data_IF_706738329416
#
_entry.id   IF_706738329416
#
_cell.length_a   1.000
_cell.length_b   1.000
_cell.length_c   1.000
_cell.angle_alpha   90.00
_cell.angle_beta   90.00
_cell.angle_gamma   90.00
#
_symmetry.space_group_name_H-M   'P 1'
#
loop_
_entity.id
_entity.type
_entity.pdbx_description
1 polymer ?
#
# COMPACT_ATOMS: atom_id res chain seq x y z
N UNK A 1 21.63 0.82 -3.99
CA UNK A 1 20.94 1.57 -3.14
C UNK A 1 19.82 1.02 -3.75
N UNK A 2 18.81 0.56 -2.57
CA UNK A 2 17.57 0.56 -2.49
C UNK A 2 17.05 2.01 -2.97
N UNK A 3 15.76 2.26 -3.58
CA UNK A 3 14.74 3.53 -4.12
C UNK A 3 14.12 3.71 -3.09
N UNK A 4 14.51 4.86 -2.43
CA UNK A 4 13.31 4.87 -1.33
C UNK A 4 11.95 5.88 -1.71
N UNK A 5 10.62 5.30 -1.27
CA UNK A 5 9.54 5.90 -1.31
C UNK A 5 8.90 5.85 -0.40
N UNK A 6 8.68 7.97 -0.16
CA UNK A 6 8.38 8.21 1.00
C UNK A 6 6.48 9.05 0.75
N UNK A 7 5.41 8.72 1.48
CA UNK A 7 4.36 9.42 1.66
C UNK A 7 3.60 9.41 2.58
N UNK A 8 2.37 9.55 2.66
CA UNK A 8 0.75 9.65 3.22
C UNK A 8 -0.30 8.75 2.90
N UNK A 9 -0.77 8.03 3.66
CA UNK A 9 -2.18 7.18 3.45
C UNK A 9 -3.22 8.19 3.36
N UNK A 10 -3.32 8.93 1.70
CA UNK A 10 -3.90 9.57 1.10
C UNK A 10 -3.38 11.10 1.53
N UNK A 11 -3.90 12.12 0.60
CA UNK A 11 -3.73 13.41 -0.05
C UNK A 11 -4.43 14.60 0.32
N UNK A 12 -5.78 14.36 0.05
CA UNK A 12 -6.91 15.03 -0.39
C UNK A 12 -7.38 15.59 1.41
N UNK A 13 -6.50 16.07 2.26
CA UNK A 13 -6.91 16.68 3.53
C UNK A 13 -7.36 18.38 3.76
N UNK A 14 -8.08 18.81 3.70
CA UNK A 14 -8.42 20.62 3.79
C UNK A 14 -7.65 20.49 5.66
N UNK A 15 -7.60 19.98 5.75
CA UNK A 15 -7.02 19.61 7.41
C UNK A 15 -5.94 19.90 7.83
N UNK A 16 -4.80 19.85 6.66
CA UNK A 16 -3.86 20.39 6.30
C UNK A 16 -3.20 21.62 5.99
N UNK A 17 -3.94 22.91 6.10
CA UNK A 17 -3.74 23.90 5.94
C UNK A 17 -3.61 24.21 7.16
N UNK A 18 -3.19 25.60 7.49
CA UNK A 18 -1.55 25.86 6.57
C UNK A 18 -0.60 25.24 6.46
N UNK A 19 0.05 24.35 7.66
CA UNK A 19 1.29 23.43 7.67
C UNK A 19 1.18 22.61 6.71
N UNK A 20 0.83 22.21 6.00
CA UNK A 20 1.21 21.54 4.80
C UNK A 20 0.88 22.06 3.30
N UNK A 21 -0.16 22.59 3.35
CA UNK A 21 -0.86 23.25 1.53
C UNK A 21 -1.07 24.62 2.11
N UNK A 22 -0.59 24.97 1.64
CA UNK A 22 -0.66 27.09 1.22
C UNK A 22 -2.72 27.22 1.84
N UNK A 23 -2.59 28.02 2.75
CA UNK A 23 -3.87 28.42 2.97
C UNK A 23 -4.91 28.68 2.12
N UNK A 24 -4.86 28.69 0.85
CA UNK A 24 -5.25 29.29 -0.39
C UNK A 24 -5.20 28.64 -1.29
N UNK A 25 -4.34 27.54 -1.33
CA UNK A 25 -4.42 26.30 -2.11
C UNK A 25 -5.80 25.95 -2.37
N UNK A 26 -6.25 25.51 -3.70
CA UNK A 26 -7.09 24.80 -4.43
C UNK A 26 -7.31 23.82 -4.04
N UNK A 27 -8.29 22.67 -3.74
CA UNK A 27 -8.31 21.53 -3.35
C UNK A 27 -8.23 20.75 -4.37
N UNK A 28 -8.57 20.79 -5.74
CA UNK A 28 -7.83 20.30 -7.27
C UNK A 28 -6.19 20.58 -7.68
N UNK A 29 -5.50 21.22 -6.71
CA UNK A 29 -4.24 21.45 -6.91
C UNK A 29 -3.39 20.85 -5.47
N UNK A 30 -4.00 20.22 -4.85
CA UNK A 30 -3.39 19.18 -3.59
C UNK A 30 -2.51 17.93 -3.74
N UNK A 31 -3.03 17.46 -4.95
CA UNK A 31 -2.04 16.11 -5.81
C UNK A 31 -1.13 16.19 -6.43
N UNK A 32 -0.61 17.50 -7.23
CA UNK A 32 0.52 18.46 -7.88
C UNK A 32 0.86 18.91 -6.61
N UNK A 33 0.71 19.88 -6.14
CA UNK A 33 1.66 20.41 -5.05
C UNK A 33 2.07 19.40 -3.81
N UNK A 34 1.72 17.91 -3.55
CA UNK A 34 2.24 17.27 -2.45
C UNK A 34 3.36 16.19 -3.64
N UNK A 35 3.20 16.40 -4.52
CA UNK A 35 3.84 15.14 -5.55
C UNK A 35 5.14 16.29 -5.78
N UNK A 36 5.35 17.30 -5.09
CA UNK A 36 6.64 17.68 -5.25
C UNK A 36 7.13 18.13 -3.89
N UNK A 37 6.90 17.24 -3.24
CA UNK A 37 7.24 17.51 -1.78
C UNK A 37 7.63 15.77 -1.64
N UNK A 38 7.08 15.08 -1.88
CA UNK A 38 6.85 13.70 -1.67
C UNK A 38 6.93 13.08 -2.62
N UNK A 39 7.08 11.22 -2.67
CA UNK A 39 7.34 10.98 -4.17
C UNK A 39 6.22 9.55 -4.14
N UNK A 40 5.49 9.48 -3.33
CA UNK A 40 4.51 8.43 -3.27
C UNK A 40 3.39 8.71 -2.31
N UNK A 41 1.94 8.47 -3.26
CA UNK A 41 0.68 8.17 -1.94
C UNK A 41 0.37 6.99 -2.10
N UNK A 42 -0.24 6.74 -0.88
CA UNK A 42 -0.65 5.82 -0.81
C UNK A 42 -2.22 5.80 -0.70
N UNK A 43 -3.24 5.12 -1.76
CA UNK A 43 -4.65 5.50 -2.08
C UNK A 43 -4.92 4.77 -1.56
N UNK A 44 -6.20 4.93 -0.91
CA UNK A 44 -7.29 4.30 -0.06
C UNK A 44 -8.46 4.84 -0.75
N UNK A 45 -8.72 5.51 -2.01
CA UNK A 45 -10.04 5.69 -2.74
C UNK A 45 -10.69 4.10 -3.43
N UNK A 46 -9.54 2.90 -3.71
CA UNK A 46 -9.47 2.09 -4.30
C UNK A 46 -10.29 0.95 -3.41
N UNK A 47 -10.04 1.03 -2.49
CA UNK A 47 -10.50 0.18 -1.59
C UNK A 47 -12.08 0.17 -1.29
N UNK A 48 -13.09 1.25 -1.68
CA UNK A 48 -14.28 1.07 -2.18
C UNK A 48 -15.19 1.36 -3.64
N UNK A 49 -13.89 1.64 -4.42
CA UNK A 49 -14.50 2.08 -5.57
C UNK A 49 -13.19 2.05 -6.76
N UNK A 50 -13.29 1.35 -7.70
CA UNK A 50 -12.64 0.94 -8.67
C UNK A 50 -12.39 2.29 -9.87
N UNK A 51 -11.35 2.93 -9.55
CA UNK A 51 -11.09 4.49 -10.49
C UNK A 51 -11.70 4.28 -11.84
N UNK A 52 -11.78 5.55 -12.24
CA UNK A 52 -11.98 5.27 -13.85
C UNK A 52 -10.55 5.96 -14.64
N UNK A 53 -10.96 5.47 -15.61
CA UNK A 53 -9.70 5.47 -16.83
C UNK A 53 -9.19 7.33 -16.23
N UNK A 54 -10.12 8.19 -16.47
CA UNK A 54 -9.67 9.34 -16.70
C UNK A 54 -9.63 10.13 -15.37
N UNK A 55 -10.15 9.10 -14.15
CA UNK A 55 -9.16 9.25 -12.51
C UNK A 55 -8.06 9.37 -12.59
N UNK A 56 -7.32 8.25 -12.90
CA UNK A 56 -6.06 7.31 -13.31
C UNK A 56 -5.32 8.23 -14.18
N UNK A 57 -5.82 8.85 -15.38
CA UNK A 57 -5.16 10.00 -15.78
C UNK A 57 -4.44 11.10 -14.99
N UNK A 58 -5.38 11.80 -14.64
CA UNK A 58 -5.54 12.91 -13.74
C UNK A 58 -4.65 12.70 -12.85
N UNK A 59 -4.70 11.61 -12.29
CA UNK A 59 -3.27 11.31 -11.10
C UNK A 59 -1.93 11.13 -11.83
N UNK A 60 -1.59 10.96 -12.75
CA UNK A 60 -0.72 10.97 -13.02
C UNK A 60 0.16 12.18 -14.24
N UNK A 61 -0.87 13.08 -14.53
CA UNK A 61 -0.99 14.41 -15.49
C UNK A 61 -0.56 15.38 -13.97
N UNK A 62 -1.14 15.08 -12.62
CA UNK A 62 -1.25 15.94 -11.85
C UNK A 62 0.15 15.70 -11.11
N UNK A 63 1.20 14.80 -11.49
CA UNK A 63 2.44 14.48 -10.58
C UNK A 63 3.24 14.33 -11.03
N UNK A 64 4.18 14.72 -10.65
CA UNK A 64 5.68 14.96 -11.49
C UNK A 64 6.59 12.78 -11.87
N UNK A 65 7.26 13.09 -12.86
CA UNK A 65 7.75 11.67 -13.08
C UNK A 65 8.32 11.14 -11.78
N UNK A 66 8.53 9.87 -12.08
CA UNK A 66 9.12 8.85 -10.77
C UNK A 66 7.67 8.85 -9.57
N UNK A 67 7.32 9.61 -9.37
CA UNK A 67 5.83 9.73 -8.16
C UNK A 67 5.21 8.11 -8.75
N UNK A 68 4.53 7.55 -7.31
CA UNK A 68 4.43 6.49 -7.55
C UNK A 68 2.92 6.58 -6.35
N UNK A 69 2.13 5.67 -6.80
CA UNK A 69 0.83 5.42 -6.39
C UNK A 69 0.59 3.90 -5.72
N UNK A 70 1.27 3.51 -4.57
CA UNK A 70 0.52 2.58 -3.39
C UNK A 70 -0.97 2.37 -3.46
N UNK A 71 -1.55 1.56 -3.66
CA UNK A 71 -2.76 1.22 -3.93
C UNK A 71 -3.41 0.55 -2.29
N UNK A 72 -4.64 0.43 -2.45
CA UNK A 72 -5.09 -0.46 -1.44
C UNK A 72 -5.82 -1.25 -1.98
N UNK A 73 -5.92 -2.56 -1.98
CA UNK A 73 -7.04 -3.60 -2.43
C UNK A 73 -8.11 -3.28 -2.14
N UNK A 74 -9.76 -3.57 -2.78
CA UNK A 74 -10.68 -3.41 -2.92
C UNK A 74 -11.29 -4.06 -1.80
N UNK A 75 -12.32 -3.64 -1.45
CA UNK A 75 -12.60 -4.30 0.60
C UNK A 75 -13.07 -5.80 -0.06
N UNK A 76 -14.30 -5.47 -1.47
CA UNK A 76 -14.50 -6.85 -1.96
C UNK A 76 -13.75 -8.02 -1.86
N UNK A 77 -12.46 -7.85 -1.85
CA UNK A 77 -11.24 -8.81 -2.28
C UNK A 77 -10.61 -9.29 -0.92
N UNK A 78 -10.80 -8.16 -0.12
CA UNK A 78 -10.01 -8.58 1.37
C UNK A 78 -10.98 -8.75 2.64
N UNK A 79 -12.49 -8.25 2.47
CA UNK A 79 -13.03 -7.34 3.33
C UNK A 79 -14.33 -8.78 2.99
N UNK A 80 -15.01 -9.10 1.94
CA UNK A 80 -16.21 -9.52 1.64
C UNK A 80 -15.43 -10.95 0.90
N UNK A 81 -15.21 -11.23 0.23
CA UNK A 81 -14.17 -12.18 -0.39
C UNK A 81 -13.24 -13.02 0.73
N UNK A 82 -12.79 -11.86 1.10
CA UNK A 82 -11.56 -12.44 2.32
C UNK A 82 -10.77 -14.02 2.01
N UNK A 83 -10.05 -13.05 0.36
CA UNK A 83 -9.00 -14.08 -0.61
C UNK A 83 -9.64 -14.97 -0.94
N UNK A 84 -10.75 -15.11 -1.21
CA UNK A 84 -11.44 -16.70 -1.71
C UNK A 84 -11.01 -15.98 -3.52
N UNK A 85 -10.46 -16.77 -4.07
CA UNK A 85 -10.21 -16.82 -5.83
C UNK A 85 -12.09 -16.42 -6.27
N UNK A 86 -11.90 -15.17 -7.08
CA UNK A 86 -12.86 -14.59 -7.82
C UNK A 86 -12.17 -13.86 -9.29
N UNK A 87 -13.20 -13.79 -10.25
CA UNK A 87 -12.93 -12.64 -11.20
C UNK A 87 -12.51 -11.41 -11.32
N UNK A 88 -13.29 -11.19 -9.81
CA UNK A 88 -13.34 -9.75 -9.53
C UNK A 88 -11.80 -9.52 -8.96
N UNK A 89 -11.36 -10.25 -8.52
CA UNK A 89 -9.64 -9.81 -8.69
C UNK A 89 -8.94 -9.59 -9.74
N UNK A 90 -9.14 -10.38 -10.97
CA UNK A 90 -9.02 -9.66 -12.26
C UNK A 90 -9.44 -8.45 -12.65
N UNK A 91 -10.65 -7.89 -12.30
CA UNK A 91 -11.47 -6.85 -13.12
C UNK A 91 -11.06 -5.52 -11.91
N UNK A 92 -10.36 -5.61 -11.03
CA UNK A 92 -9.41 -5.19 -9.81
C UNK A 92 -8.00 -4.70 -10.66
N UNK A 93 -7.78 -5.55 -11.59
CA UNK A 93 -5.94 -5.46 -11.67
C UNK A 93 -6.13 -4.73 -13.24
N UNK A 94 -7.22 -5.36 -13.98
CA UNK A 94 -7.56 -4.61 -15.34
C UNK A 94 -8.10 -3.14 -14.67
N UNK A 95 -8.84 -3.12 -14.11
CA UNK A 95 -8.98 -1.00 -13.64
C UNK A 95 -7.69 -0.38 -13.38
N UNK A 96 -7.12 -0.63 -12.67
CA UNK A 96 -5.88 0.14 -11.67
C UNK A 96 -4.53 -0.18 -13.78
N UNK A 97 -4.70 -0.74 -14.28
CA UNK A 97 -3.67 -1.23 -15.16
C UNK A 97 -3.14 0.34 -15.81
N UNK A 98 -3.95 0.72 -16.09
CA UNK A 98 -3.61 2.59 -16.42
C UNK A 98 -1.96 3.34 -15.40
N UNK A 99 -2.13 2.83 -14.78
CA UNK A 99 -0.98 3.03 -13.59
C UNK A 99 0.15 2.50 -13.29
N UNK A 100 -0.61 1.10 -13.99
CA UNK A 100 0.83 -0.08 -14.33
C UNK A 100 1.34 0.60 -15.31
N UNK A 101 0.97 0.81 -16.79
CA UNK A 101 1.25 0.54 -18.05
C UNK A 101 1.92 2.27 -18.10
N UNK A 102 1.59 2.92 -17.61
CA UNK A 102 2.61 4.43 -17.04
C UNK A 102 3.95 4.28 -16.25
N UNK A 103 3.37 2.85 -15.85
CA UNK A 103 5.06 2.91 -14.85
C UNK A 103 5.03 3.53 -13.28
N UNK A 104 3.63 3.92 -12.76
CA UNK A 104 3.09 4.51 -12.04
C UNK A 104 2.31 4.13 -11.11
N UNK A 105 2.41 3.16 -11.25
CA UNK A 105 1.75 1.72 -10.31
C UNK A 105 2.42 1.54 -9.45
N UNK A 106 2.90 1.73 -7.39
CA UNK A 106 3.09 1.28 -6.70
C UNK A 106 2.77 0.04 -5.77
N UNK A 107 3.31 -0.69 -4.72
CA UNK A 107 2.62 -1.77 -4.64
C UNK A 107 0.90 -1.71 -4.07
N UNK A 108 0.59 -3.05 -4.57
CA UNK A 108 -0.88 -3.12 -4.13
C UNK A 108 -0.76 -3.73 -2.71
N UNK A 109 -1.29 -3.17 -1.57
CA UNK A 109 -1.56 -3.85 -0.18
C UNK A 109 -2.76 -4.18 0.09
N UNK A 110 -3.39 -5.50 0.31
CA UNK A 110 -3.87 -6.78 0.82
C UNK A 110 -4.42 -6.17 2.18
N UNK A 111 -4.71 -5.30 2.90
CA UNK A 111 -4.92 -5.34 4.35
C UNK A 111 -6.01 -6.42 4.46
N UNK A 112 -6.25 -7.33 5.61
CA UNK A 112 -7.22 -8.17 5.96
C UNK A 112 -7.95 -7.49 6.95
N UNK A 113 -8.87 -8.10 7.19
CA UNK A 113 -10.05 -7.58 8.39
C UNK A 113 -9.12 -8.60 10.03
N UNK A 114 -9.35 -7.50 10.81
CA UNK A 114 -8.51 -8.20 12.03
C UNK A 114 -9.13 -9.38 12.56
N UNK A 115 -10.62 -9.74 12.41
CA UNK A 115 -11.33 -10.78 12.78
C UNK A 115 -10.79 -11.95 11.38
N UNK A 116 -10.25 -11.94 10.80
CA UNK A 116 -9.80 -13.12 10.02
C UNK A 116 -8.92 -13.47 10.17
N UNK A 117 -8.73 -14.90 11.04
CA UNK A 117 -7.80 -15.77 11.40
C UNK A 117 -7.07 -16.57 9.58
N UNK A 118 -5.81 -17.25 10.27
CA UNK A 118 -5.08 -17.56 9.44
C UNK A 118 -5.76 -19.03 8.66
N UNK A 119 -5.29 -19.20 7.51
CA UNK A 119 -6.12 -20.03 6.61
C UNK A 119 -5.11 -19.94 5.57
N UNK A 120 -4.17 -20.83 5.82
CA UNK A 120 -2.70 -21.04 4.99
C UNK A 120 -3.31 -21.63 3.25
N UNK A 121 -3.97 -22.66 3.61
CA UNK A 121 -4.56 -23.48 1.76
C UNK A 121 -5.08 -22.45 0.77
N UNK A 122 -6.31 -21.14 1.58
CA UNK A 122 -6.46 -19.86 1.33
C UNK A 122 -5.59 -18.97 0.42
N UNK A 123 -4.79 -18.64 1.27
CA UNK A 123 -3.66 -17.59 1.04
C UNK A 123 -2.96 -18.77 -0.13
N UNK A 124 -2.25 -19.95 -0.30
CA UNK A 124 -1.49 -20.54 -0.79
C UNK A 124 -2.63 -20.54 -2.37
N UNK A 125 -3.86 -20.69 -2.30
CA UNK A 125 -4.74 -20.62 -3.48
C UNK A 125 -5.11 -19.46 -4.28
N UNK A 126 -5.07 -18.40 -3.35
CA UNK A 126 -5.05 -16.53 -3.80
C UNK A 126 -3.66 -16.26 -4.45
N UNK A 127 -2.52 -16.48 -3.81
CA UNK A 127 -1.27 -15.78 -4.13
C UNK A 127 -0.75 -16.10 -5.62
N UNK A 128 -1.21 -17.48 -6.01
CA UNK A 128 -0.76 -17.18 -7.46
C UNK A 128 -1.92 -16.68 -8.19
N UNK A 129 -3.04 -15.91 -8.09
CA UNK A 129 -3.84 -15.33 -8.96
C UNK A 129 -3.54 -13.99 -9.14
N UNK A 130 -2.62 -13.64 -8.73
CA UNK A 130 -1.84 -12.11 -8.58
C UNK A 130 -0.89 -11.93 -9.50
N UNK A 131 -1.55 -11.00 -10.58
CA UNK A 131 0.24 -10.55 -11.63
C UNK A 131 1.43 -10.59 -10.92
N UNK A 132 2.23 -11.67 -11.45
CA UNK A 132 3.20 -11.46 -11.52
C UNK A 132 4.53 -10.21 -11.54
N UNK A 133 4.15 -9.48 -12.27
CA UNK A 133 4.89 -8.06 -12.21
C UNK A 133 3.78 -6.63 -11.71
N UNK A 134 3.06 -7.29 -10.85
CA UNK A 134 2.99 -5.95 -9.84
C UNK A 134 2.86 -6.56 -8.30
N UNK A 135 3.93 -5.49 -7.56
CA UNK A 135 3.87 -5.65 -6.51
C UNK A 135 3.02 -6.07 -5.07
N UNK A 136 2.71 -7.13 -4.65
CA UNK A 136 1.77 -6.97 -3.72
C UNK A 136 2.36 -7.52 -2.10
N UNK A 137 1.52 -6.48 -1.34
CA UNK A 137 2.24 -6.20 0.16
C UNK A 137 1.03 -6.68 1.13
N UNK A 138 1.26 -7.59 1.86
CA UNK A 138 -0.14 -8.09 2.87
C UNK A 138 0.16 -7.57 4.27
N UNK A 139 -0.78 -7.06 4.74
CA UNK A 139 -0.91 -6.17 5.90
C UNK A 139 -1.58 -7.31 6.67
N UNK A 140 -1.70 -7.95 7.73
CA UNK A 140 -1.96 -8.74 8.71
C UNK A 140 -2.47 -8.49 10.29
N UNK A 141 -3.75 -8.49 10.47
CA UNK A 141 -4.30 -8.26 11.56
C UNK A 141 -4.91 -9.04 12.54
N UNK A 142 -4.67 -10.42 12.52
CA UNK A 142 -4.73 -11.40 13.57
C UNK A 142 -3.60 -12.15 13.58
N UNK A 143 -2.82 -12.56 14.76
CA UNK A 143 -1.63 -12.54 14.87
C UNK A 143 -1.45 -14.48 14.58
N UNK A 144 -2.54 -14.73 14.49
CA UNK A 144 -2.50 -16.22 13.68
C UNK A 144 -1.82 -16.58 12.29
N UNK A 145 -1.66 -15.52 11.65
CA UNK A 145 -1.08 -14.93 10.36
C UNK A 145 0.26 -14.77 10.34
N UNK A 146 0.99 -14.37 11.87
CA UNK A 146 2.52 -14.02 11.57
C UNK A 146 3.27 -15.74 12.32
N UNK A 147 3.42 -16.50 11.04
CA UNK A 147 4.20 -17.46 11.03
C UNK A 147 4.90 -17.92 10.00
N UNK A 148 5.95 -18.85 10.62
CA UNK A 148 6.73 -19.06 9.07
C UNK A 148 6.52 -19.36 8.04
N UNK A 149 5.10 -20.55 8.02
CA UNK A 149 4.52 -21.45 6.63
C UNK A 149 4.30 -19.74 6.20
N UNK A 150 3.45 -18.47 6.56
CA UNK A 150 3.04 -17.94 5.91
C UNK A 150 4.28 -17.09 5.08
N UNK A 151 5.10 -16.96 5.89
CA UNK A 151 5.92 -16.23 5.73
C UNK A 151 6.83 -16.92 4.15
N UNK A 152 7.19 -18.02 4.20
CA UNK A 152 7.73 -19.04 3.01
C UNK A 152 6.44 -18.92 1.87
N UNK A 153 5.16 -18.67 2.28
CA UNK A 153 4.22 -18.49 1.16
C UNK A 153 4.30 -17.25 0.21
N UNK A 154 4.87 -16.00 1.03
CA UNK A 154 4.79 -14.92 0.72
C UNK A 154 6.41 -14.75 0.06
N UNK A 155 7.28 -15.06 0.49
CA UNK A 155 8.80 -15.52 -0.35
C UNK A 155 8.15 -15.74 -1.18
N UNK A 156 7.69 -17.05 -1.75
CA UNK A 156 7.58 -18.28 -2.78
C UNK A 156 7.21 -17.15 -3.66
N UNK A 157 6.30 -16.51 -3.78
CA UNK A 157 5.34 -15.59 -4.62
C UNK A 157 5.47 -14.11 -4.92
N UNK A 158 7.06 -13.69 -3.83
CA UNK A 158 7.31 -12.18 -3.83
C UNK A 158 6.56 -11.27 -3.40
N UNK A 159 5.94 -11.48 -2.87
CA UNK A 159 5.05 -10.63 -1.88
C UNK A 159 5.54 -10.09 -0.58
N UNK A 160 5.36 -9.23 -0.08
CA UNK A 160 5.59 -8.26 0.59
C UNK A 160 4.88 -8.41 2.03
N UNK A 161 5.19 -8.84 3.27
CA UNK A 161 4.58 -8.32 4.53
C UNK A 161 5.10 -7.25 4.69
N UNK A 162 3.44 -6.69 4.84
CA UNK A 162 3.96 -5.44 5.47
C UNK A 162 4.18 -4.95 7.07
N UNK A 163 4.64 -4.38 7.23
CA UNK A 163 5.45 -4.43 8.54
C UNK A 163 4.35 -2.71 8.86
N UNK A 164 3.42 -2.97 9.31
CA UNK A 164 2.18 -1.96 9.87
C UNK A 164 2.52 -1.96 11.54
N UNK A 165 3.01 -0.18 11.77
CA UNK A 165 2.58 -0.53 13.51
C UNK A 165 1.40 -0.42 14.33
N UNK A 166 1.06 -1.03 15.01
CA UNK A 166 -0.25 -1.45 15.91
C UNK A 166 0.27 -1.82 17.27
N UNK A 167 -0.99 -0.92 18.08
CA UNK A 167 -0.66 -1.20 19.15
C UNK A 167 -0.95 -3.03 19.90
N UNK A 168 -1.96 -3.07 18.96
CA UNK A 168 -2.22 -4.13 19.40
C UNK A 168 -1.36 -5.56 18.85
N UNK A 169 -0.66 -5.47 18.02
CA UNK A 169 -0.14 -6.58 17.44
C UNK A 169 1.49 -6.14 16.65
N UNK A 170 2.47 -6.97 17.14
CA UNK A 170 3.27 -6.67 16.71
C UNK A 170 4.38 -7.91 15.84
N UNK A 171 4.52 -6.58 14.62
CA UNK A 171 4.59 -7.41 13.26
C UNK A 171 6.19 -7.93 13.31
N UNK A 172 6.36 -8.88 13.43
CA UNK A 172 7.90 -9.05 13.01
C UNK A 172 8.84 -8.98 11.70
N UNK A 173 9.74 -8.30 12.31
CA UNK A 173 10.96 -7.49 10.95
C UNK A 173 11.15 -9.01 10.07
N UNK A 174 10.08 -9.43 9.08
CA UNK A 174 10.32 -10.71 8.06
C UNK A 174 10.36 -10.00 6.92
N UNK A 175 11.88 -10.05 6.42
CA UNK A 175 11.62 -9.61 4.76
C UNK A 175 11.25 -10.43 3.38
N UNK A 176 10.26 -10.71 3.00
CA UNK A 176 9.87 -11.70 2.40
C UNK A 176 9.83 -11.57 0.62
N UNK A 177 9.84 -10.08 0.42
CA UNK A 177 10.39 -9.91 -1.29
C UNK A 177 11.35 -8.28 -1.77
N UNK A 178 11.64 -8.88 -2.38
CA UNK A 178 12.64 -8.06 -2.96
C UNK A 178 12.47 -6.53 -2.64
N UNK A 179 11.42 -5.83 -2.19
CA UNK A 179 11.10 -4.76 -1.49
C UNK A 179 10.33 -4.82 -0.05
N UNK A 180 10.17 -3.59 0.82
CA UNK A 180 10.05 -3.37 1.78
C UNK A 180 8.76 -2.68 1.62
N UNK A 181 7.50 -3.18 2.02
CA UNK A 181 6.58 -1.68 2.47
C UNK A 181 5.79 -1.82 4.41
N UNK A 182 6.57 -0.57 3.94
CA UNK A 182 5.73 -0.33 6.00
C UNK A 182 5.12 1.00 6.25
N UNK A 183 4.40 0.76 7.06
CA UNK A 183 3.04 1.24 7.44
C UNK A 183 3.33 2.28 8.67
N UNK A 184 3.79 3.51 9.05
CA UNK A 184 4.37 4.04 10.25
C UNK A 184 3.04 5.06 10.39
N UNK A 185 2.28 4.40 11.76
CA UNK A 185 0.80 5.03 12.34
C UNK A 185 0.64 5.72 13.70
N UNK A 186 2.02 5.79 14.11
CA UNK A 186 1.55 7.13 15.42
C UNK A 186 1.72 8.36 15.24
N UNK A 187 0.75 9.51 15.74
CA UNK A 187 0.41 10.33 15.76
C UNK A 187 1.70 11.65 15.56
N UNK A 188 2.89 11.07 16.80
CA UNK A 188 4.09 11.70 16.05
C UNK A 188 4.82 10.35 17.22
N UNK A 189 6.42 11.31 16.79
CA UNK A 189 7.91 10.19 16.64
C UNK A 189 8.84 11.02 17.15
N UNK A 190 9.30 10.33 17.94
CA UNK A 190 10.66 11.27 18.73
C UNK A 190 12.04 11.25 18.20
N UNK A 191 12.89 11.64 18.74
CA UNK A 191 14.35 12.20 17.59
C UNK A 191 14.81 10.77 17.54
N UNK A 192 14.83 9.43 18.24
CA UNK A 192 14.73 8.29 18.40
C UNK A 192 14.75 7.39 17.75
N UNK A 193 13.31 7.37 17.56
CA UNK A 193 12.38 6.53 16.74
C UNK A 193 12.79 6.62 15.62
N UNK A 194 12.57 8.25 15.13
CA UNK A 194 12.65 8.87 13.65
C UNK A 194 14.06 8.49 13.15
N UNK A 195 14.86 8.54 14.19
CA UNK A 195 16.64 7.82 13.98
C UNK A 195 16.94 6.60 13.19
N UNK A 196 15.74 5.42 14.64
CA UNK A 196 15.59 4.16 14.04
C UNK A 196 15.00 3.84 12.64
N UNK A 197 14.10 4.73 12.37
CA UNK A 197 13.19 4.53 11.16
C UNK A 197 13.92 4.84 10.02
N UNK A 198 14.87 5.94 10.16
CA UNK A 198 15.88 5.97 9.26
C UNK A 198 17.11 5.32 8.86
N UNK A 199 17.70 4.60 10.12
CA UNK A 199 18.69 3.73 10.05
C UNK A 199 18.45 2.39 9.17
N UNK A 200 16.99 1.78 8.94
CA UNK A 200 16.36 1.05 8.39
C UNK A 200 16.04 0.94 7.05
N UNK A 201 15.81 2.16 6.49
CA UNK A 201 16.18 2.64 5.57
C UNK A 201 17.66 2.37 4.47
N UNK A 202 18.68 2.59 5.58
CA UNK A 202 19.99 2.38 4.78
C UNK A 202 20.33 1.02 4.80
N UNK A 203 19.74 0.15 5.24
CA UNK A 203 19.85 -1.17 5.04
C UNK A 203 19.34 -1.94 4.11
#
# INVERSE_FOLDING_TARGET
MADLFCGTSGFAYPSWKPGFYPEKLAASKFLSYYSERLNAVEVNYTFRRLPSPSTLENWVASTRPGFLFPLKAHMRITHIQRLKTSEFTDVFFKAIDPLRSAGRLGPVLFQLPPALKCDEALLADFLPTLPKEVRCAFEFRHPSWLAPPIYALLEKHGAALCLAESEKLVIPEVITANFVYSRLRKDDYSVEERGEIGSRVDH
#
